data_IF_721851130914
#
_entry.id   IF_721851130914
#
_cell.length_a   1.000
_cell.length_b   1.000
_cell.length_c   1.000
_cell.angle_alpha   90.00
_cell.angle_beta   90.00
_cell.angle_gamma   90.00
#
_symmetry.space_group_name_H-M   'P 1'
#
loop_
_entity.id
_entity.type
_entity.pdbx_description
1 polymer ?
#
# COMPACT_ATOMS: atom_id res chain seq x y z
N UNK A 1 22.66 21.81 49.54
CA UNK A 1 22.40 20.66 49.38
C UNK A 1 20.95 20.23 48.80
N UNK A 2 20.72 21.16 47.35
CA UNK A 2 19.47 21.10 46.80
C UNK A 2 18.89 20.28 46.24
N UNK A 3 17.20 20.07 46.30
CA UNK A 3 16.50 19.02 46.17
C UNK A 3 16.32 19.05 44.57
N UNK A 4 16.48 17.80 44.16
CA UNK A 4 16.22 17.13 43.01
C UNK A 4 14.70 17.01 42.80
N UNK A 5 14.13 18.39 42.14
CA UNK A 5 12.43 18.57 42.09
C UNK A 5 12.36 17.47 40.69
N UNK A 6 11.36 16.63 41.02
CA UNK A 6 10.44 15.64 39.86
C UNK A 6 10.45 16.66 38.68
N UNK A 7 10.85 16.17 37.64
CA UNK A 7 9.76 16.31 36.42
C UNK A 7 8.81 15.30 35.95
N UNK A 8 7.60 15.79 36.05
CA UNK A 8 6.33 15.25 35.71
C UNK A 8 6.94 15.28 34.19
N UNK A 9 6.63 14.01 33.19
CA UNK A 9 6.69 14.04 31.78
C UNK A 9 5.22 13.73 31.48
N UNK A 10 5.11 15.01 30.73
CA UNK A 10 3.52 15.31 30.45
C UNK A 10 3.52 14.64 29.05
N UNK A 11 2.78 13.24 29.24
CA UNK A 11 2.43 12.30 27.90
C UNK A 11 1.67 13.26 27.48
N UNK A 12 1.97 14.09 26.31
CA UNK A 12 1.32 14.36 25.08
C UNK A 12 0.07 13.22 24.37
N UNK A 13 -0.21 13.40 24.77
CA UNK A 13 -1.67 12.03 24.22
C UNK A 13 -2.00 13.00 22.88
N UNK A 14 -1.13 11.93 21.74
CA UNK A 14 -0.86 12.13 20.46
C UNK A 14 -2.75 12.09 20.19
N UNK A 15 -3.38 13.32 19.95
CA UNK A 15 -4.55 12.84 19.62
C UNK A 15 -4.32 12.07 18.02
N UNK A 16 -4.81 10.77 18.47
CA UNK A 16 -5.92 9.43 17.14
C UNK A 16 -6.94 10.40 16.74
N UNK A 17 -6.11 10.93 15.31
CA UNK A 17 -7.38 11.46 14.47
C UNK A 17 -8.12 10.62 14.20
N UNK A 18 -9.73 10.12 14.81
CA UNK A 18 -10.29 8.92 14.12
C UNK A 18 -10.44 8.95 12.97
N UNK A 19 -9.17 8.51 12.00
CA UNK A 19 -9.57 8.06 10.67
C UNK A 19 -11.29 7.80 10.52
N UNK A 20 -11.79 8.74 10.13
CA UNK A 20 -13.42 9.35 9.53
C UNK A 20 -12.81 7.73 8.55
N UNK A 21 -14.04 7.09 8.94
CA UNK A 21 -13.92 5.37 8.16
C UNK A 21 -14.28 6.00 6.69
N UNK A 22 -13.81 5.77 5.76
CA UNK A 22 -13.91 6.77 4.55
C UNK A 22 -15.12 5.41 4.16
N UNK A 23 -16.70 5.73 3.82
CA UNK A 23 -17.46 4.73 3.98
C UNK A 23 -17.29 4.49 2.39
N UNK A 24 -17.38 3.23 1.52
CA UNK A 24 -17.41 2.46 0.44
C UNK A 24 -18.25 3.47 -0.62
N UNK A 25 -17.86 3.56 -1.49
CA UNK A 25 -18.13 4.68 -2.83
C UNK A 25 -18.82 3.33 -3.65
N UNK A 26 -20.14 4.17 -3.92
CA UNK A 26 -21.02 3.51 -4.80
C UNK A 26 -20.50 2.79 -6.42
N UNK A 27 -19.48 3.09 -6.33
CA UNK A 27 -18.79 2.78 -7.45
C UNK A 27 -18.26 1.15 -7.23
N UNK A 28 -18.06 1.11 -6.24
CA UNK A 28 -17.34 -0.62 -5.68
C UNK A 28 -15.82 -0.36 -6.06
N UNK A 29 -15.04 -1.43 -4.96
CA UNK A 29 -13.64 -1.88 -5.48
C UNK A 29 -13.59 -1.70 -7.07
N UNK A 30 -12.14 -1.76 -7.22
CA UNK A 30 -11.30 -1.20 -8.78
C UNK A 30 -10.06 -2.20 -8.47
N UNK A 31 -10.46 -3.26 -9.69
CA UNK A 31 -9.73 -4.58 -9.52
C UNK A 31 -8.68 -3.95 -10.55
N UNK A 32 -6.97 -4.10 -10.66
CA UNK A 32 -6.37 -3.99 -11.46
C UNK A 32 -5.60 -5.28 -11.67
N UNK A 33 -4.23 -5.01 -12.56
CA UNK A 33 -3.13 -6.28 -12.63
C UNK A 33 -1.72 -5.20 -13.01
N UNK A 34 -0.50 -5.83 -12.07
CA UNK A 34 0.78 -5.49 -11.96
C UNK A 34 1.18 -5.97 -12.80
N UNK A 35 1.37 -5.26 -14.16
CA UNK A 35 2.24 -6.00 -15.30
C UNK A 35 3.73 -5.06 -15.38
N UNK A 36 4.74 -5.99 -15.19
CA UNK A 36 5.99 -5.92 -15.13
C UNK A 36 6.84 -5.71 -16.74
N UNK A 37 7.21 -5.12 -17.07
CA UNK A 37 7.89 -4.95 -18.85
C UNK A 37 9.43 -5.32 -18.15
N UNK A 38 10.07 -4.80 -17.59
CA UNK A 38 11.66 -5.18 -16.93
C UNK A 38 11.70 -5.92 -16.12
N UNK A 39 12.04 -7.37 -15.73
CA UNK A 39 12.66 -7.72 -15.07
C UNK A 39 14.81 -7.67 -14.46
N UNK A 40 14.65 -6.28 -13.71
CA UNK A 40 15.84 -6.05 -13.27
C UNK A 40 16.38 -6.76 -12.37
N UNK A 41 15.74 -7.88 -11.93
CA UNK A 41 16.13 -8.37 -10.42
C UNK A 41 16.83 -9.94 -11.15
N UNK A 42 16.15 -10.36 -12.41
CA UNK A 42 16.31 -11.61 -12.91
C UNK A 42 15.12 -12.65 -12.15
N UNK A 43 14.60 -12.22 -11.17
CA UNK A 43 14.09 -13.10 -9.96
C UNK A 43 12.59 -13.87 -10.86
N UNK A 44 12.29 -12.48 -11.32
CA UNK A 44 10.44 -12.65 -11.43
C UNK A 44 10.18 -12.85 -12.40
N UNK A 45 10.88 -12.38 -13.36
CA UNK A 45 10.14 -12.37 -15.23
C UNK A 45 9.17 -11.09 -15.43
N UNK A 46 8.88 -11.01 -16.72
CA UNK A 46 8.14 -10.22 -16.59
C UNK A 46 6.61 -10.90 -17.16
N UNK A 47 6.01 -10.08 -17.56
CA UNK A 47 3.77 -9.55 -17.17
C UNK A 47 3.45 -9.40 -16.42
N UNK A 48 2.53 -10.15 -16.39
CA UNK A 48 1.40 -10.24 -15.08
C UNK A 48 2.11 -10.56 -13.62
N UNK A 49 2.42 -9.97 -12.80
CA UNK A 49 3.51 -10.37 -11.37
C UNK A 49 2.39 -10.69 -10.41
N UNK A 50 1.58 -9.57 -10.69
CA UNK A 50 0.21 -9.64 -9.08
C UNK A 50 -0.96 -9.13 -9.38
N UNK A 51 -2.07 -9.57 -8.50
CA UNK A 51 -3.31 -8.70 -9.31
C UNK A 51 -3.84 -8.21 -8.11
N UNK A 52 -4.44 -6.91 -8.12
CA UNK A 52 -4.88 -6.16 -7.43
C UNK A 52 -6.28 -5.56 -7.22
N UNK A 53 -6.28 -5.41 -5.70
CA UNK A 53 -8.05 -4.07 -5.69
C UNK A 53 -7.52 -3.09 -4.58
N UNK A 54 -8.27 -1.99 -5.26
CA UNK A 54 -7.99 -0.63 -4.51
C UNK A 54 -9.72 -0.85 -4.20
N UNK A 55 -9.41 -0.78 -2.52
CA UNK A 55 -10.60 -0.26 -1.97
C UNK A 55 -11.44 0.87 -2.21
N UNK A 56 -12.50 1.44 -1.92
CA UNK A 56 -13.34 2.28 -1.81
C UNK A 56 -12.53 3.55 -0.86
N UNK A 57 -11.62 3.01 -0.02
CA UNK A 57 -10.73 3.83 1.23
C UNK A 57 -10.05 4.60 0.31
N UNK A 58 -9.47 3.75 -0.62
CA UNK A 58 -7.82 4.15 -1.29
C UNK A 58 -6.98 3.18 -0.84
N UNK A 59 -7.25 2.20 -0.15
CA UNK A 59 -6.31 1.21 0.68
C UNK A 59 -6.24 0.03 -0.56
N UNK A 60 -5.22 -0.43 -0.89
CA UNK A 60 -4.73 -1.40 -2.07
C UNK A 60 -4.55 -3.30 -0.95
N UNK A 61 -5.23 -3.98 -1.57
CA UNK A 61 -4.67 -5.21 -1.46
C UNK A 61 -3.71 -5.73 -2.75
N UNK A 62 -2.87 -6.43 -2.82
CA UNK A 62 -1.81 -6.83 -3.70
C UNK A 62 -1.62 -8.17 -3.73
N UNK A 63 -2.37 -9.27 -4.03
CA UNK A 63 -1.90 -10.28 -4.59
C UNK A 63 -0.73 -11.29 -5.45
N UNK A 64 0.66 -11.68 -4.97
CA UNK A 64 1.65 -11.66 -5.51
C UNK A 64 1.30 -13.66 -6.69
N UNK A 65 1.50 -13.21 -7.30
CA UNK A 65 1.43 -14.74 -8.16
C UNK A 65 2.81 -15.22 -8.16
N UNK A 66 3.09 -16.61 -8.68
CA UNK A 66 4.29 -17.26 -9.06
C UNK A 66 4.41 -18.58 -7.75
N UNK A 67 5.81 -18.99 -7.58
CA UNK A 67 5.92 -20.18 -6.52
C UNK A 67 5.71 -20.23 -5.12
N UNK A 68 5.56 -18.76 -4.82
CA UNK A 68 5.16 -18.30 -3.24
C UNK A 68 4.61 -17.47 -3.23
N UNK A 69 3.32 -17.38 -3.59
CA UNK A 69 2.33 -16.31 -3.89
C UNK A 69 2.01 -16.03 -2.38
N UNK A 70 1.65 -14.01 -2.07
CA UNK A 70 2.03 -13.54 -1.05
C UNK A 70 0.94 -12.34 -1.18
N UNK A 71 -0.37 -12.72 -0.07
CA UNK A 71 -0.74 -10.71 -0.06
C UNK A 71 -0.68 -9.96 0.77
N UNK A 72 -0.13 -8.92 0.58
CA UNK A 72 0.05 -7.69 0.57
C UNK A 72 -0.70 -6.36 0.62
N UNK A 73 -1.21 -5.39 2.23
CA UNK A 73 -1.73 -4.95 2.05
C UNK A 73 -1.67 -3.57 2.34
N UNK A 74 -1.58 -2.49 1.10
CA UNK A 74 -0.71 -1.03 1.36
C UNK A 74 -2.44 0.08 1.29
N UNK A 75 -2.16 0.82 3.03
CA UNK A 75 -2.95 2.00 3.67
C UNK A 75 -2.93 2.93 2.93
N UNK A 76 -1.80 2.71 2.44
CA UNK A 76 -1.57 4.24 1.32
C UNK A 76 -1.73 4.38 0.40
N UNK A 77 -2.09 3.30 -0.23
CA UNK A 77 -3.00 3.21 -1.59
C UNK A 77 -1.80 3.00 -2.92
N UNK A 78 -2.23 3.05 -3.52
CA UNK A 78 -1.72 2.83 -5.36
C UNK A 78 -0.42 3.41 -5.39
N UNK A 79 -0.39 4.66 -4.52
CA UNK A 79 0.88 5.98 -5.12
C UNK A 79 1.97 5.13 -4.36
N UNK A 80 1.77 4.55 -3.19
CA UNK A 80 2.68 3.77 -2.24
C UNK A 80 3.11 2.77 -2.69
N UNK A 81 2.00 1.94 -3.25
CA UNK A 81 2.99 0.45 -4.22
C UNK A 81 3.45 0.99 -5.26
N UNK A 82 3.19 2.31 -6.45
CA UNK A 82 3.88 2.45 -7.43
C UNK A 82 5.31 2.93 -6.86
N UNK A 83 5.32 3.72 -5.87
CA UNK A 83 6.86 3.98 -5.17
C UNK A 83 7.79 3.45 -5.44
N UNK A 84 7.31 2.10 -4.49
CA UNK A 84 8.40 0.75 -4.23
C UNK A 84 8.29 -0.38 -5.66
N UNK A 85 7.35 -0.53 -6.49
CA UNK A 85 7.17 -1.57 -7.02
C UNK A 85 7.49 -1.18 -9.16
N UNK A 86 7.22 -0.07 -8.74
CA UNK A 86 7.52 1.09 -10.20
C UNK A 86 8.71 0.65 -11.45
N UNK A 87 9.44 1.01 -10.61
CA UNK A 87 10.72 1.40 -10.62
C UNK A 87 10.80 1.86 -12.07
N UNK A 88 10.51 3.42 -12.03
CA UNK A 88 11.23 3.81 -13.37
C UNK A 88 10.15 3.65 -14.10
N UNK A 89 8.39 2.59 -14.02
CA UNK A 89 7.64 2.71 -15.13
C UNK A 89 8.40 1.21 -16.13
N UNK A 90 9.34 0.30 -15.21
CA UNK A 90 9.25 -0.97 -15.15
C UNK A 90 8.57 -2.36 -14.75
N UNK A 91 7.66 -1.71 -13.89
CA UNK A 91 6.27 -2.31 -13.64
C UNK A 91 5.13 -0.92 -14.13
N UNK A 92 3.94 -1.23 -14.11
CA UNK A 92 2.77 -0.47 -14.50
C UNK A 92 1.40 -1.31 -13.98
N UNK A 93 0.54 -0.47 -13.77
CA UNK A 93 -0.80 -0.79 -13.35
C UNK A 93 -1.15 -0.79 -14.73
N UNK A 94 -2.45 -2.23 -14.73
CA UNK A 94 -3.51 -2.21 -15.58
C UNK A 94 -4.80 -2.00 -14.86
N UNK A 95 -5.98 -1.48 -14.86
CA UNK A 95 -6.73 -1.21 -14.62
C UNK A 95 -7.88 -2.59 -15.37
N UNK A 96 -8.41 -3.33 -14.78
CA UNK A 96 -9.71 -4.49 -15.58
C UNK A 96 -11.07 -3.77 -16.08
N UNK A 97 -11.66 -2.59 -15.15
CA UNK A 97 -12.70 -1.78 -15.78
C UNK A 97 -12.31 -0.72 -17.09
N UNK A 98 -11.26 -0.59 -17.28
CA UNK A 98 -11.15 -0.04 -18.62
C UNK A 98 -11.10 -0.87 -19.70
#
# INVERSE_FOLDING_TARGET
>A
MDEITGRTATLTRRSSRRRHLKIASKAGPRCFQLVRHVDVSGVSGTGVVAEGVEWTDGSVALHWGGRYPTTTVWPDGIDALVSVHGHNGATTIRWLDE
#
